data_IF_203205280809
#
_entry.id   IF_203205280809
#
_cell.length_a   1.000
_cell.length_b   1.000
_cell.length_c   1.000
_cell.angle_alpha   90.00
_cell.angle_beta   90.00
_cell.angle_gamma   90.00
#
_symmetry.space_group_name_H-M   'P 1'
#
loop_
_entity.id
_entity.type
_entity.pdbx_description
1 polymer ?
#
# COMPACT_ATOMS: atom_id res chain seq x y z
N UNK A 1 -4.56 7.07 10.64
CA UNK A 1 -4.89 6.01 8.96
C UNK A 1 -5.33 4.58 10.28
N UNK A 2 -6.43 4.14 9.30
CA UNK A 2 -6.96 2.84 9.77
C UNK A 2 -5.78 1.60 9.85
N UNK A 3 -5.71 0.62 11.13
CA UNK A 3 -4.82 -0.32 10.69
C UNK A 3 -5.17 -1.71 11.44
N UNK A 4 -5.42 -2.86 11.41
CA UNK A 4 -6.19 -3.85 11.71
C UNK A 4 -4.95 -4.32 12.75
N UNK A 5 -3.99 -3.62 13.43
CA UNK A 5 -2.31 -4.19 14.20
C UNK A 5 -2.03 -5.45 12.94
N UNK A 6 -2.07 -4.95 11.99
CA UNK A 6 -0.81 -5.38 10.68
C UNK A 6 0.23 -4.47 11.01
N UNK A 7 1.49 -4.98 10.15
CA UNK A 7 2.40 -3.98 10.00
C UNK A 7 2.48 -2.77 8.83
N UNK A 8 2.93 -2.19 8.79
CA UNK A 8 2.89 -0.62 8.00
C UNK A 8 4.42 -0.31 7.75
N UNK A 9 4.60 -0.19 6.01
CA UNK A 9 5.99 0.17 5.49
C UNK A 9 5.90 1.74 4.91
N UNK A 10 7.07 2.29 5.21
CA UNK A 10 6.88 3.86 4.26
C UNK A 10 7.75 4.22 3.59
N UNK A 11 7.76 4.59 2.39
CA UNK A 11 9.00 4.88 0.89
C UNK A 11 8.59 6.75 1.12
N UNK A 12 9.99 7.32 1.02
CA UNK A 12 9.65 8.84 0.40
C UNK A 12 10.49 8.55 -0.89
N UNK A 13 10.03 9.27 -1.77
CA UNK A 13 10.50 9.38 -3.70
C UNK A 13 11.16 10.60 -3.29
N UNK A 14 12.09 10.67 -4.63
CA UNK A 14 12.99 11.83 -5.00
C UNK A 14 12.44 13.17 -4.46
N UNK A 15 11.17 13.19 -5.53
CA UNK A 15 10.10 14.41 -5.10
C UNK A 15 9.86 14.79 -3.90
N UNK A 16 9.89 14.25 -2.87
CA UNK A 16 9.67 14.43 -1.82
C UNK A 16 8.14 13.64 -1.26
N UNK A 17 7.76 13.23 -2.18
CA UNK A 17 6.07 12.24 -2.28
C UNK A 17 6.60 11.17 -1.01
N UNK A 18 5.58 10.98 -0.09
CA UNK A 18 5.47 9.40 0.79
C UNK A 18 4.20 8.53 -0.50
N UNK A 19 4.73 7.76 -0.07
CA UNK A 19 3.67 6.33 -0.18
C UNK A 19 3.90 5.28 1.19
N UNK A 20 2.93 5.15 1.41
CA UNK A 20 2.75 4.30 2.35
C UNK A 20 2.06 2.81 2.05
N UNK A 21 2.48 1.74 2.46
CA UNK A 21 1.99 0.30 2.28
C UNK A 21 1.22 -0.41 3.20
N UNK A 22 0.06 -0.40 3.61
CA UNK A 22 -0.77 -0.56 4.31
C UNK A 22 -2.23 -1.42 4.56
N UNK A 23 -2.53 -1.85 5.69
CA UNK A 23 -4.28 -2.21 5.33
C UNK A 23 -5.08 -1.58 6.21
N UNK A 24 -6.40 -0.97 5.14
CA UNK A 24 -7.14 0.23 5.40
C UNK A 24 -8.28 -0.70 6.29
N UNK A 25 -7.93 -1.02 7.33
CA UNK A 25 -9.05 -1.57 8.27
C UNK A 25 -9.14 -1.26 10.09
N UNK A 26 -10.18 0.17 10.25
CA UNK A 26 -10.17 0.22 11.65
C UNK A 26 -10.33 -0.62 12.51
N UNK A 27 -11.08 -1.91 12.47
CA UNK A 27 -11.05 -2.79 13.49
C UNK A 27 -9.49 -3.72 14.25
N UNK A 28 -9.63 -3.83 15.61
CA UNK A 28 -8.27 -4.61 15.77
C UNK A 28 -8.16 -5.90 15.57
N UNK A 29 -7.06 -6.47 14.65
CA UNK A 29 -7.44 -7.88 14.29
C UNK A 29 -8.89 -8.00 13.46
N UNK A 30 -8.68 -6.83 12.39
CA UNK A 30 -10.07 -6.61 11.48
C UNK A 30 -8.95 -7.29 10.03
N UNK A 31 -9.73 -6.99 8.84
CA UNK A 31 -9.09 -7.44 7.76
C UNK A 31 -7.62 -7.24 7.41
N UNK A 32 -7.13 -7.88 6.67
CA UNK A 32 -5.56 -7.81 6.15
C UNK A 32 -6.09 -7.79 4.62
N UNK A 33 -7.01 -7.66 4.38
CA UNK A 33 -7.22 -7.43 2.72
C UNK A 33 -8.39 -6.47 2.56
N UNK A 34 -7.73 -5.42 1.86
CA UNK A 34 -6.96 -5.23 0.70
C UNK A 34 -5.65 -4.87 1.64
N UNK A 35 -3.99 -5.27 0.79
CA UNK A 35 -3.00 -4.62 1.21
C UNK A 35 -2.96 -2.98 0.13
N UNK A 36 -2.85 -2.21 0.62
CA UNK A 36 -2.69 -0.89 -0.33
C UNK A 36 -1.60 -0.10 -0.19
N UNK A 37 -1.54 0.90 -1.40
CA UNK A 37 -0.66 1.97 -1.53
C UNK A 37 -1.53 3.21 -1.72
N UNK A 38 -0.72 4.15 -1.15
CA UNK A 38 -1.43 5.45 -0.66
C UNK A 38 -0.63 6.71 -0.76
N UNK A 39 -0.89 7.29 -1.17
CA UNK A 39 0.33 9.02 -1.60
C UNK A 39 -0.03 9.83 -0.40
N UNK A 40 1.43 10.40 0.08
CA UNK A 40 0.60 11.82 0.57
C UNK A 40 2.07 12.84 0.04
N UNK A 41 1.25 14.19 -0.61
CA UNK A 41 2.40 15.08 -0.93
C UNK A 41 2.72 16.31 -0.33
N UNK A 42 2.48 16.10 1.11
CA UNK A 42 2.31 16.95 2.60
C UNK A 42 2.87 16.62 3.13
N UNK A 43 3.86 15.75 3.60
CA UNK A 43 4.20 15.05 4.60
C UNK A 43 3.67 14.42 5.66
N UNK A 44 2.31 13.84 5.12
CA UNK A 44 1.79 12.71 6.29
C UNK A 44 0.45 13.32 6.26
N UNK A 45 0.09 14.31 6.15
CA UNK A 45 -0.79 15.61 6.51
C UNK A 45 -2.61 15.11 5.77
N UNK A 46 -2.37 15.14 4.63
CA UNK A 46 -2.84 13.78 3.40
C UNK A 46 -2.67 13.12 2.88
N UNK A 47 -3.47 12.38 2.62
CA UNK A 47 -3.48 10.92 1.83
C UNK A 47 -4.69 10.91 0.76
N UNK A 48 -3.68 10.71 -0.50
CA UNK A 48 -4.90 10.44 -1.72
C UNK A 48 -3.93 9.32 -2.68
N UNK A 49 -4.58 9.10 -3.68
CA UNK A 49 -4.42 8.27 -4.61
C UNK A 49 -4.30 6.63 -4.43
N UNK A 50 -4.98 6.71 -3.35
CA UNK A 50 -5.23 4.57 -2.98
C UNK A 50 -5.37 4.31 -4.02
N UNK A 51 -4.70 2.44 -4.29
CA UNK A 51 -4.53 1.84 -5.14
C UNK A 51 -4.79 0.56 -4.62
N UNK A 52 -5.13 -0.29 -4.38
CA UNK A 52 -5.18 -1.92 -4.19
C UNK A 52 -4.34 -3.10 -4.61
N UNK A 53 -2.92 -3.31 -3.99
CA UNK A 53 -2.29 -3.87 -4.67
C UNK A 53 -1.78 -5.79 -4.60
N UNK A 54 -3.18 -5.88 -3.59
CA UNK A 54 -3.89 -7.35 -3.28
C UNK A 54 -5.02 -7.19 -2.97
N UNK A 55 -5.94 -7.75 -3.55
CA UNK A 55 -7.21 -8.09 -3.07
C UNK A 55 -7.68 -9.59 -3.17
N UNK A 56 -8.49 -10.04 -2.36
CA UNK A 56 -8.71 -11.35 -1.67
C UNK A 56 -9.99 -11.51 -1.11
N UNK A 57 -10.61 -12.90 -0.93
CA UNK A 57 -11.96 -13.10 -0.08
C UNK A 57 -11.37 -13.36 1.02
N UNK A 58 -12.56 -13.61 1.77
CA UNK A 58 -12.43 -12.85 3.09
C UNK A 58 -11.65 -13.41 4.27
N UNK A 59 -10.93 -14.79 3.76
CA UNK A 59 -10.10 -15.54 4.76
C UNK A 59 -8.28 -15.04 4.63
N UNK A 60 -8.51 -14.64 2.94
CA UNK A 60 -7.17 -14.32 2.59
C UNK A 60 -6.40 -12.88 3.23
N UNK A 61 -5.17 -12.91 3.48
CA UNK A 61 -4.00 -11.83 4.39
C UNK A 61 -3.32 -11.70 3.47
N UNK A 62 -2.87 -10.36 3.34
CA UNK A 62 -2.16 -9.76 2.75
C UNK A 62 -1.24 -8.99 3.52
N UNK A 63 -0.13 -9.03 4.27
CA UNK A 63 0.30 -8.38 5.62
C UNK A 63 2.09 -8.34 5.48
N UNK A 64 2.04 -7.32 6.10
CA UNK A 64 3.39 -7.30 6.44
C UNK A 64 4.57 -6.77 5.23
N UNK A 65 4.45 -5.61 4.94
CA UNK A 65 4.58 -4.85 3.19
C UNK A 65 5.95 -4.59 4.47
N UNK A 66 7.19 -4.75 3.43
CA UNK A 66 8.21 -4.24 2.91
C UNK A 66 8.21 -2.97 1.32
N UNK A 67 8.65 -2.06 1.60
CA UNK A 67 8.86 -0.71 0.78
C UNK A 67 10.14 0.11 0.43
N UNK A 68 10.53 0.05 -0.81
CA UNK A 68 11.59 0.82 -1.04
C UNK A 68 11.55 1.06 -2.17
N UNK A 69 12.38 3.12 -2.32
CA UNK A 69 11.99 3.62 -3.49
C UNK A 69 13.25 3.60 -4.16
N UNK A 70 13.50 3.64 -5.66
CA UNK A 70 14.32 4.33 -6.20
C UNK A 70 14.27 5.86 -7.33
N UNK A 71 14.33 6.43 -7.54
CA UNK A 71 13.83 7.53 -8.09
C UNK A 71 12.32 8.11 -7.88
N UNK A 72 11.22 8.15 -8.90
CA UNK A 72 9.76 8.23 -9.12
C UNK A 72 9.28 7.24 -8.78
N UNK A 73 10.07 5.77 -8.76
CA UNK A 73 9.20 4.39 -8.82
C UNK A 73 9.25 3.44 -7.09
N UNK A 74 8.54 2.87 -6.84
CA UNK A 74 8.24 1.97 -5.74
C UNK A 74 8.29 0.15 -5.73
N UNK A 75 9.01 -0.36 -4.82
CA UNK A 75 9.14 -1.82 -4.70
C UNK A 75 8.21 -2.12 -3.43
N UNK A 76 7.29 -3.04 -3.76
CA UNK A 76 6.65 -3.38 -2.17
C UNK A 76 6.99 -5.14 -2.21
N UNK A 77 7.18 -5.61 -1.35
CA UNK A 77 6.87 -7.08 -1.11
C UNK A 77 6.03 -7.21 0.24
N UNK A 78 5.46 -8.49 0.17
CA UNK A 78 4.46 -9.05 1.39
C UNK A 78 4.40 -10.21 1.35
N UNK A 79 3.60 -10.47 2.53
CA UNK A 79 3.56 -12.21 2.64
C UNK A 79 1.89 -12.27 2.08
N UNK A 80 1.78 -13.48 1.17
CA UNK A 80 0.52 -14.01 0.78
C UNK A 80 0.08 -15.18 1.44
N UNK A 81 -0.45 -15.30 2.26
CA UNK A 81 -1.43 -15.75 3.15
C UNK A 81 -0.61 -16.59 4.13
N UNK A 82 0.40 -15.68 4.90
CA UNK A 82 1.72 -16.39 5.04
C UNK A 82 2.51 -17.78 4.66
N UNK A 83 2.11 -17.71 3.35
CA UNK A 83 2.80 -19.13 2.46
C UNK A 83 3.40 -18.51 1.39
N UNK A 84 3.71 -17.56 1.02
CA UNK A 84 4.40 -16.99 0.35
C UNK A 84 4.99 -15.73 0.39
N UNK A 85 5.80 -15.39 -0.36
CA UNK A 85 6.28 -14.03 -0.34
C UNK A 85 5.82 -13.37 -1.81
N UNK A 86 5.07 -12.50 -2.02
CA UNK A 86 4.50 -11.71 -3.47
C UNK A 86 5.08 -10.70 -3.36
N UNK A 87 5.35 -9.74 -5.00
CA UNK A 87 6.11 -8.59 -5.32
C UNK A 87 4.97 -7.49 -5.96
N UNK A 88 4.95 -6.45 -5.89
CA UNK A 88 4.56 -5.28 -6.52
C UNK A 88 5.53 -4.43 -7.01
N UNK A 89 5.58 -3.64 -8.05
CA UNK A 89 6.44 -2.50 -8.44
C UNK A 89 5.34 -1.22 -9.48
N UNK A 90 5.86 -0.47 -9.08
CA UNK A 90 5.18 0.90 -9.87
C UNK A 90 5.85 2.21 -9.90
N UNK A 91 5.46 3.45 -11.06
CA UNK A 91 6.13 4.24 -10.52
C UNK A 91 5.05 5.26 -9.92
N UNK A 92 5.33 6.52 -9.57
CA UNK A 92 4.15 7.40 -9.35
C UNK A 92 2.93 7.50 -9.81
N UNK A 93 3.47 7.58 -11.40
CA UNK A 93 2.73 7.82 -12.46
C UNK A 93 1.87 6.51 -12.47
N UNK A 94 2.42 5.66 -12.41
CA UNK A 94 1.12 4.18 -12.48
C UNK A 94 0.64 4.23 -11.07
N UNK A 95 0.59 4.74 -9.94
CA UNK A 95 -0.15 4.31 -8.97
C UNK A 95 -1.16 5.83 -9.02
N UNK A 96 -0.78 6.74 -9.62
CA UNK A 96 -1.90 7.97 -9.53
C UNK A 96 -3.08 7.81 -10.71
N UNK A 97 -2.28 7.09 -12.07
CA UNK A 97 -3.28 6.35 -12.97
C UNK A 97 -4.37 5.62 -12.64
N UNK A 98 -3.37 4.45 -11.69
CA UNK A 98 -4.41 3.39 -11.59
C UNK A 98 -5.51 3.45 -10.26
N UNK A 99 -5.33 4.23 -9.60
CA UNK A 99 -6.07 5.29 -8.79
C UNK A 99 -7.05 6.26 -9.46
N UNK A 100 -6.56 7.02 -10.32
CA UNK A 100 -7.94 7.16 -10.74
C UNK A 100 -9.17 6.18 -11.21
N UNK A 101 -8.28 5.34 -12.45
CA UNK A 101 -9.12 4.18 -12.95
C UNK A 101 -10.42 3.73 -11.90
N UNK A 102 -9.47 3.23 -10.88
CA UNK A 102 -10.75 2.99 -9.51
C UNK A 102 -11.69 3.90 -9.01
N UNK A 103 -11.32 5.26 -9.20
CA UNK A 103 -12.92 6.13 -9.27
C UNK A 103 -13.61 6.03 -10.41
N UNK A 104 -13.65 5.48 -10.97
CA UNK A 104 -14.50 5.38 -12.68
C UNK A 104 -15.80 3.76 -11.81
#
# INVERSE_FOLDING_TARGET
MPNPNSGVDLARLSDGTLVLAYNPDDHNWGSRSPLSLILSYDNGQNWTDKIDIATGKKEDEYSYPAIISWGDSVAVTYTYNRRKIAFWTGSKKDIVDLAAKEKK
#
